data_IF_592179872034
#
_entry.id   IF_592179872034
#
_cell.length_a   1.000
_cell.length_b   1.000
_cell.length_c   1.000
_cell.angle_alpha   90.00
_cell.angle_beta   90.00
_cell.angle_gamma   90.00
#
_symmetry.space_group_name_H-M   'P 1'
#
loop_
_entity.id
_entity.type
_entity.pdbx_description
1 polymer ?
#
# COMPACT_ATOMS: atom_id res chain seq x y z
N UNK A 1 -15.39 -22.21 -11.25
CA UNK A 1 -14.57 -20.81 -11.64
C UNK A 1 -13.59 -20.71 -10.44
N UNK A 2 -12.34 -20.53 -10.50
CA UNK A 2 -11.31 -19.73 -9.71
C UNK A 2 -11.60 -18.15 -9.69
N UNK A 3 -11.76 -17.86 -8.33
CA UNK A 3 -11.33 -16.27 -7.96
C UNK A 3 -10.29 -15.94 -7.81
N UNK A 4 -9.68 -15.16 -8.90
CA UNK A 4 -8.36 -14.95 -8.57
C UNK A 4 -7.91 -13.70 -7.82
N UNK A 5 -7.17 -14.12 -6.41
CA UNK A 5 -6.61 -13.29 -5.21
C UNK A 5 -5.83 -12.30 -5.51
N UNK A 6 -6.25 -11.13 -5.20
CA UNK A 6 -4.85 -10.29 -5.71
C UNK A 6 -4.16 -10.03 -4.51
N UNK A 7 -3.02 -9.91 -4.69
CA UNK A 7 -2.27 -9.73 -3.66
C UNK A 7 -1.43 -8.70 -3.33
N UNK A 8 -1.47 -8.16 -2.38
CA UNK A 8 -0.44 -6.77 -1.83
C UNK A 8 0.86 -7.29 -1.38
N UNK A 9 1.90 -6.70 -2.64
CA UNK A 9 2.78 -6.55 -1.86
C UNK A 9 3.79 -5.26 -1.95
N UNK A 10 4.97 -4.82 -1.52
CA UNK A 10 5.57 -4.29 -1.22
C UNK A 10 6.76 -4.42 -2.38
N UNK A 11 7.64 -3.40 -2.69
CA UNK A 11 8.63 -3.30 -3.84
C UNK A 11 9.87 -4.86 -3.49
N UNK A 12 9.92 -5.11 -1.86
CA UNK A 12 10.61 -6.34 -1.70
C UNK A 12 10.08 -7.56 -1.61
N UNK A 13 8.42 -7.66 -1.92
CA UNK A 13 7.55 -8.51 -1.91
C UNK A 13 7.48 -9.42 -0.43
N UNK A 14 7.01 -8.11 0.35
CA UNK A 14 7.10 -8.68 1.80
C UNK A 14 4.77 -8.10 1.36
N UNK A 15 4.37 -9.00 2.48
CA UNK A 15 2.81 -8.63 2.09
C UNK A 15 2.78 -7.60 3.23
N UNK A 16 1.27 -7.01 2.42
CA UNK A 16 0.91 -5.59 2.51
C UNK A 16 -0.51 -5.48 3.03
N UNK A 17 -0.74 -5.27 4.31
CA UNK A 17 -2.13 -5.38 4.94
C UNK A 17 -2.71 -3.83 5.67
N UNK A 18 -4.24 -4.17 5.64
CA UNK A 18 -4.64 -2.68 6.85
C UNK A 18 -3.53 -2.31 7.71
N UNK A 19 -3.52 -1.78 7.57
CA UNK A 19 -2.81 -0.55 8.81
C UNK A 19 -1.39 -0.58 8.72
N UNK A 20 -0.67 -1.67 7.58
CA UNK A 20 0.68 -1.60 7.92
C UNK A 20 1.38 -0.06 7.08
N UNK A 21 2.53 -0.05 7.65
CA UNK A 21 3.44 1.36 7.18
C UNK A 21 4.17 1.17 6.06
N UNK A 22 3.95 2.28 5.51
CA UNK A 22 4.93 2.43 3.87
C UNK A 22 5.35 3.30 3.81
N UNK A 23 6.47 3.49 3.51
CA UNK A 23 6.91 4.38 2.52
C UNK A 23 7.62 4.47 1.34
N UNK A 24 7.56 5.57 0.85
CA UNK A 24 7.85 6.35 -0.80
C UNK A 24 9.38 6.30 -1.06
N UNK A 25 9.15 6.38 -2.32
CA UNK A 25 10.63 6.86 -2.46
C UNK A 25 11.33 7.98 -2.33
N UNK A 26 10.07 8.57 -2.20
CA UNK A 26 10.67 10.36 -1.41
C UNK A 26 11.44 9.96 -0.13
N UNK A 27 10.81 9.02 0.80
CA UNK A 27 11.12 8.78 2.32
C UNK A 27 9.27 9.15 3.04
N UNK A 28 8.38 9.71 2.13
CA UNK A 28 7.32 10.06 3.03
C UNK A 28 6.37 8.70 3.11
N UNK A 29 5.66 8.68 4.85
CA UNK A 29 5.30 7.68 5.05
C UNK A 29 3.70 7.35 4.77
N UNK A 30 3.24 6.62 4.86
CA UNK A 30 2.02 5.99 4.91
C UNK A 30 1.29 5.22 5.90
N UNK A 31 0.61 4.84 5.78
CA UNK A 31 -0.32 3.87 6.48
C UNK A 31 -1.57 3.35 5.38
N UNK A 32 -1.96 2.09 5.66
CA UNK A 32 -3.26 1.20 4.94
C UNK A 32 -4.09 1.78 5.84
N UNK A 33 -4.97 2.23 5.44
CA UNK A 33 -6.12 2.34 6.14
C UNK A 33 -7.59 2.03 5.33
N UNK A 34 -7.49 1.80 4.58
CA UNK A 34 -8.37 0.63 4.31
C UNK A 34 -7.91 -0.51 3.06
N UNK A 35 -8.58 -1.52 3.32
CA UNK A 35 -8.40 -2.76 1.91
C UNK A 35 -9.02 -3.15 1.13
N UNK A 36 -9.58 -2.92 0.15
CA UNK A 36 -10.37 -3.33 -0.84
C UNK A 36 -9.86 -4.63 -1.90
N UNK A 37 -10.68 -5.29 -2.43
CA UNK A 37 -10.55 -6.31 -3.05
C UNK A 37 -9.30 -6.18 -4.53
N UNK A 38 -9.03 -5.01 -4.66
CA UNK A 38 -8.24 -4.90 -5.99
C UNK A 38 -7.80 -3.55 -5.51
N UNK A 39 -7.11 -2.64 -4.77
CA UNK A 39 -6.91 -1.85 -4.36
C UNK A 39 -6.61 -1.30 -2.84
N UNK A 40 -5.72 -0.76 -2.54
CA UNK A 40 -5.22 -0.13 -0.80
C UNK A 40 -5.53 1.43 -1.01
N UNK A 41 -6.18 1.93 0.05
CA UNK A 41 -6.27 2.92 0.37
C UNK A 41 -5.16 3.56 1.49
N UNK A 42 -4.32 4.41 1.12
CA UNK A 42 -2.91 5.10 1.94
C UNK A 42 -3.59 6.42 2.60
N UNK A 43 -3.36 6.08 3.45
CA UNK A 43 -3.08 7.86 4.24
C UNK A 43 -1.54 8.48 4.66
N UNK A 44 -1.87 9.57 4.05
CA UNK A 44 -0.06 9.74 4.23
C UNK A 44 -0.03 10.50 5.95
N UNK A 45 1.25 9.77 6.68
CA UNK A 45 1.26 10.06 8.16
C UNK A 45 2.36 11.46 7.81
N UNK A 46 3.40 11.95 7.05
CA UNK A 46 3.84 13.20 7.16
C UNK A 46 3.43 13.88 6.87
N UNK A 47 2.50 14.28 5.89
CA UNK A 47 1.80 15.28 5.75
C UNK A 47 -0.21 15.41 5.80
N UNK A 48 -0.76 16.36 5.46
CA UNK A 48 -2.04 16.51 5.23
C UNK A 48 -2.21 16.02 3.63
N UNK A 49 -2.77 14.99 3.26
CA UNK A 49 -3.06 14.49 1.82
C UNK A 49 -4.48 14.12 2.10
N UNK A 50 -5.37 14.18 0.73
CA UNK A 50 -6.80 12.87 1.22
C UNK A 50 -5.88 11.81 0.61
N UNK A 51 -7.20 10.61 1.22
CA UNK A 51 -6.99 9.25 1.26
C UNK A 51 -6.07 9.08 -0.38
N UNK A 52 -5.50 8.25 -0.75
CA UNK A 52 -4.61 7.48 -1.66
C UNK A 52 -4.94 6.64 -2.24
N UNK A 53 -5.80 5.85 -3.37
CA UNK A 53 -5.87 4.48 -4.04
C UNK A 53 -5.08 4.10 -4.48
N UNK A 54 -4.40 3.12 -3.77
CA UNK A 54 -2.91 2.67 -4.63
C UNK A 54 -3.08 0.89 -5.41
N UNK A 55 -3.22 0.57 -6.49
CA UNK A 55 -3.18 -0.49 -7.01
C UNK A 55 -1.87 -1.35 -6.32
N UNK A 56 -1.79 -2.84 -6.86
CA UNK A 56 -0.98 -3.73 -6.84
C UNK A 56 0.00 -3.05 -7.67
N UNK A 57 0.03 -2.93 -8.69
CA UNK A 57 1.07 -2.35 -9.34
C UNK A 57 2.04 -1.19 -8.75
N UNK A 58 1.42 -0.66 -8.61
CA UNK A 58 2.13 0.92 -7.73
C UNK A 58 2.61 0.84 -6.45
N UNK A 59 2.00 -0.57 -5.89
CA UNK A 59 2.25 -0.57 -4.21
C UNK A 59 3.77 -1.46 -4.57
N UNK A 60 3.96 -2.10 -5.90
CA UNK A 60 5.21 -3.43 -5.80
C UNK A 60 6.69 -2.16 -6.20
N UNK A 61 5.90 -1.25 -7.32
CA UNK A 61 6.57 -0.23 -7.45
C UNK A 61 7.51 0.89 -6.94
N UNK A 62 6.56 1.15 -6.10
CA UNK A 62 7.05 2.53 -5.69
C UNK A 62 6.43 2.45 -4.01
N UNK A 63 6.38 1.48 -3.10
CA UNK A 63 6.76 1.56 -1.96
C UNK A 63 6.98 0.26 -1.08
N UNK A 64 7.67 0.33 0.39
CA UNK A 64 8.16 -0.37 0.78
C UNK A 64 7.51 -0.40 2.16
N UNK A 65 7.13 -1.62 3.19
CA UNK A 65 6.85 -1.85 3.99
C UNK A 65 7.88 -1.28 5.17
N UNK A 66 7.39 -0.61 6.18
CA UNK A 66 8.13 -0.05 7.29
C UNK A 66 7.70 -0.93 8.57
N UNK A 67 8.64 -1.20 9.52
CA UNK A 67 7.73 -1.78 10.95
C UNK A 67 7.84 -2.98 10.96
#
# INVERSE_FOLDING_TARGET
MRKKIVEFKDSKGQFVKRYDKLVDKDGMQYMVSEQHDRYLVLMSLSDIRPPMPVIPSDLKNDYVKVG
#
